data_IF_832818698038
#
_entry.id   IF_832818698038
#
_cell.length_a   1.000
_cell.length_b   1.000
_cell.length_c   1.000
_cell.angle_alpha   90.00
_cell.angle_beta   90.00
_cell.angle_gamma   90.00
#
_symmetry.space_group_name_H-M   'P 1'
#
loop_
_entity.id
_entity.type
_entity.pdbx_description
1 polymer ?
#
# COMPACT_ATOMS: atom_id res chain seq x y z
N UNK A 1 17.67 -11.38 26.79
CA UNK A 1 18.01 -10.94 25.66
C UNK A 1 16.74 -10.16 24.76
N UNK A 2 16.59 -8.70 24.24
CA UNK A 2 15.63 -8.45 23.96
C UNK A 2 15.27 -8.85 22.51
N UNK A 3 14.78 -9.43 22.45
CA UNK A 3 14.42 -10.35 20.88
C UNK A 3 13.28 -9.73 20.49
N UNK A 4 13.26 -8.30 19.78
CA UNK A 4 12.27 -7.78 19.09
C UNK A 4 11.65 -9.05 17.80
N UNK A 5 9.96 -9.34 18.31
CA UNK A 5 9.62 -10.16 16.99
C UNK A 5 9.07 -9.26 16.13
N UNK A 6 9.48 -9.89 14.35
CA UNK A 6 9.15 -9.38 13.08
C UNK A 6 8.36 -9.96 12.61
N UNK A 7 7.10 -9.58 12.50
CA UNK A 7 5.67 -10.20 11.51
C UNK A 7 5.50 -9.58 10.53
N UNK A 8 6.47 -10.29 9.38
CA UNK A 8 5.76 -10.47 8.36
C UNK A 8 4.58 -10.93 8.10
N UNK A 9 3.73 -10.31 7.23
CA UNK A 9 2.27 -11.92 6.62
C UNK A 9 2.09 -10.99 5.36
N UNK A 10 1.53 -12.03 4.59
CA UNK A 10 0.70 -12.82 3.38
C UNK A 10 -0.38 -13.21 3.89
N UNK A 11 -1.18 -12.10 4.29
CA UNK A 11 -2.94 -12.72 5.07
C UNK A 11 -3.41 -13.31 3.94
N UNK A 12 -4.19 -14.14 4.98
CA UNK A 12 -5.53 -15.00 3.91
C UNK A 12 -6.34 -14.36 5.11
N UNK A 13 -7.02 -13.07 4.36
CA UNK A 13 -8.17 -12.50 5.21
C UNK A 13 -9.84 -12.72 5.75
N UNK A 14 -10.04 -14.12 6.03
CA UNK A 14 -11.10 -14.64 6.35
C UNK A 14 -10.92 -14.99 7.66
N UNK A 15 -12.43 -14.30 8.52
CA UNK A 15 -13.18 -14.36 9.81
C UNK A 15 -12.45 -14.47 11.02
N UNK A 16 -11.88 -13.34 11.75
CA UNK A 16 -11.56 -13.73 12.75
C UNK A 16 -13.17 -13.76 13.93
N UNK A 17 -13.11 -15.03 14.39
CA UNK A 17 -13.86 -15.77 15.14
C UNK A 17 -12.97 -16.94 16.38
N UNK A 18 -12.88 -16.37 17.10
CA UNK A 18 -11.73 -17.21 18.62
C UNK A 18 -13.39 -16.88 19.52
N UNK A 19 -14.08 -18.04 19.49
CA UNK A 19 -15.02 -18.94 20.71
C UNK A 19 -13.47 -19.39 21.65
N UNK A 20 -13.92 -18.93 23.23
CA UNK A 20 -12.98 -19.61 24.09
C UNK A 20 -13.41 -20.91 24.65
N UNK A 21 -12.30 -22.16 24.02
CA UNK A 21 -12.35 -23.44 24.45
C UNK A 21 -11.71 -23.76 26.08
N UNK A 22 -13.01 -23.64 26.93
CA UNK A 22 -12.93 -23.56 28.55
C UNK A 22 -12.81 -25.37 28.31
N UNK A 23 -11.56 -25.99 29.27
CA UNK A 23 -11.28 -27.20 29.49
C UNK A 23 -11.95 -28.22 30.30
N UNK A 24 -13.45 -28.41 30.47
CA UNK A 24 -13.97 -29.19 31.38
C UNK A 24 -14.06 -30.73 30.89
N UNK A 25 -13.77 -31.51 31.85
CA UNK A 25 -13.22 -32.81 31.62
C UNK A 25 -14.60 -33.34 32.14
N UNK A 26 -15.29 -34.24 30.96
CA UNK A 26 -16.12 -35.37 31.12
C UNK A 26 -16.24 -36.25 30.11
N UNK A 27 -16.36 -37.43 30.09
CA UNK A 27 -16.25 -38.35 29.25
C UNK A 27 -18.01 -38.99 29.00
N UNK A 28 -18.02 -38.69 27.61
CA UNK A 28 -19.50 -39.47 27.42
C UNK A 28 -19.10 -40.01 25.50
N UNK A 29 -19.47 -41.32 25.37
CA UNK A 29 -19.44 -41.80 24.07
C UNK A 29 -20.85 -41.45 22.95
N UNK A 30 -21.03 -40.90 22.20
CA UNK A 30 -21.90 -40.93 21.24
C UNK A 30 -21.53 -40.94 19.90
N UNK A 31 -22.01 -41.73 19.22
CA UNK A 31 -22.23 -42.04 17.63
C UNK A 31 -22.73 -40.92 17.09
N UNK A 32 -22.19 -40.24 15.74
CA UNK A 32 -22.52 -39.81 14.85
C UNK A 32 -23.16 -40.22 13.66
N UNK A 33 -24.40 -40.56 13.53
CA UNK A 33 -24.83 -40.88 12.15
C UNK A 33 -24.67 -39.50 11.08
N UNK A 34 -24.03 -40.13 9.93
CA UNK A 34 -23.84 -39.13 8.72
C UNK A 34 -25.25 -39.14 8.25
N UNK A 35 -26.24 -38.00 8.40
CA UNK A 35 -27.73 -37.55 7.67
C UNK A 35 -27.70 -36.42 6.73
N UNK A 36 -27.58 -36.93 5.58
CA UNK A 36 -27.20 -36.10 4.58
C UNK A 36 -28.25 -35.09 3.99
N UNK A 37 -28.22 -34.04 4.70
CA UNK A 37 -29.63 -33.06 4.45
C UNK A 37 -28.64 -31.82 3.52
N UNK A 38 -29.60 -32.45 1.96
CA UNK A 38 -29.52 -31.52 1.03
C UNK A 38 -31.01 -30.09 0.99
N UNK A 39 -30.54 -29.10 0.93
CA UNK A 39 -31.87 -28.15 0.92
C UNK A 39 -31.68 -26.94 0.56
N UNK A 40 -32.26 -26.26 -0.21
CA UNK A 40 -33.17 -25.56 -0.66
C UNK A 40 -31.82 -24.29 -1.30
N UNK A 41 -31.68 -23.81 -2.49
CA UNK A 41 -31.63 -22.84 -3.33
C UNK A 41 -33.07 -22.13 -3.19
N UNK A 42 -33.46 -21.09 -2.22
CA UNK A 42 -34.68 -20.39 -2.38
C UNK A 42 -34.63 -19.10 -4.11
N UNK A 43 -35.31 -19.87 -4.56
CA UNK A 43 -35.14 -18.72 -6.08
C UNK A 43 -36.19 -17.56 -5.46
N UNK A 44 -35.63 -16.39 -5.63
CA UNK A 44 -36.28 -14.86 -4.82
C UNK A 44 -36.82 -14.72 -6.10
N UNK A 45 -38.32 -14.87 -6.48
CA UNK A 45 -38.66 -14.02 -7.70
C UNK A 45 -38.86 -12.68 -7.22
N UNK A 46 -38.87 -12.14 -8.47
CA UNK A 46 -38.63 -10.62 -8.96
C UNK A 46 -40.52 -10.04 -8.54
N UNK A 47 -40.84 -9.76 -7.35
CA UNK A 47 -41.65 -8.53 -6.77
C UNK A 47 -41.30 -7.34 -7.39
N UNK A 48 -42.30 -6.92 -7.94
CA UNK A 48 -42.38 -5.25 -8.51
C UNK A 48 -42.29 -4.19 -7.31
N UNK A 49 -40.75 -3.74 -6.87
CA UNK A 49 -40.73 -3.14 -5.59
C UNK A 49 -41.16 -1.53 -6.17
N UNK A 50 -42.11 -0.94 -5.13
CA UNK A 50 -42.84 0.60 -5.55
C UNK A 50 -41.48 1.30 -5.57
N UNK A 51 -41.48 1.38 -6.44
CA UNK A 51 -40.78 2.97 -7.00
C UNK A 51 -41.12 4.44 -5.91
N UNK A 52 -40.50 4.90 -4.98
CA UNK A 52 -40.42 5.72 -4.51
C UNK A 52 -40.00 7.10 -4.12
N UNK A 53 -38.53 7.16 -5.00
CA UNK A 53 -37.66 8.27 -5.90
C UNK A 53 -36.52 7.80 -6.18
N UNK A 54 -35.57 8.71 -6.78
CA UNK A 54 -34.24 8.43 -7.42
C UNK A 54 -32.65 9.33 -6.90
N UNK A 55 -32.16 8.84 -6.66
CA UNK A 55 -30.50 9.49 -7.08
C UNK A 55 -30.45 10.41 -8.15
N UNK A 56 -29.92 11.18 -8.63
CA UNK A 56 -29.52 11.77 -9.41
C UNK A 56 -28.10 12.91 -9.37
N UNK A 57 -27.28 12.01 -10.26
CA UNK A 57 -25.87 12.35 -10.48
C UNK A 57 -25.72 13.65 -10.65
N UNK A 58 -24.94 14.59 -9.99
CA UNK A 58 -24.39 16.08 -9.92
C UNK A 58 -22.71 16.22 -10.76
N UNK A 59 -23.20 17.31 -11.05
CA UNK A 59 -21.43 17.87 -11.34
C UNK A 59 -20.83 18.68 -10.14
N UNK A 60 -20.01 19.06 -10.61
CA UNK A 60 -19.07 20.16 -9.63
C UNK A 60 -19.87 21.40 -9.50
N UNK A 61 -20.00 21.82 -10.15
CA UNK A 61 -21.18 23.14 -9.89
C UNK A 61 -22.68 22.67 -9.48
N UNK A 62 -22.83 21.46 -9.15
CA UNK A 62 -24.48 21.08 -8.88
C UNK A 62 -25.59 20.93 -9.71
N UNK A 63 -25.19 21.32 -11.17
CA UNK A 63 -26.13 20.77 -12.13
C UNK A 63 -26.29 19.64 -12.39
N UNK A 64 -27.37 18.78 -12.72
CA UNK A 64 -27.32 17.34 -13.43
C UNK A 64 -26.49 16.86 -14.03
N UNK A 65 -25.39 15.46 -13.80
CA UNK A 65 -24.52 15.59 -14.88
C UNK A 65 -24.94 14.32 -16.14
N UNK A 66 -25.15 15.32 -17.16
CA UNK A 66 -25.30 14.23 -18.38
C UNK A 66 -24.45 13.96 -18.84
N UNK A 67 -23.48 13.09 -18.45
CA UNK A 67 -22.13 12.69 -19.70
C UNK A 67 -22.15 11.21 -19.39
N UNK A 68 -23.80 10.90 -19.20
CA UNK A 68 -23.64 9.04 -18.65
C UNK A 68 -22.34 8.62 -17.79
N UNK A 69 -21.80 9.38 -17.13
CA UNK A 69 -20.47 8.65 -16.94
C UNK A 69 -21.06 7.55 -15.10
N UNK A 70 -21.98 8.37 -14.56
CA UNK A 70 -22.68 7.59 -13.12
C UNK A 70 -24.23 7.36 -13.50
N UNK A 71 -24.87 6.66 -13.55
CA UNK A 71 -25.88 5.98 -13.20
C UNK A 71 -27.01 6.79 -11.98
N UNK A 72 -28.02 7.30 -12.71
CA UNK A 72 -29.04 7.47 -12.07
C UNK A 72 -29.42 6.10 -10.81
N UNK A 73 -29.72 6.46 -9.70
CA UNK A 73 -29.85 5.10 -8.90
C UNK A 73 -31.24 5.46 -8.16
N UNK A 74 -32.39 4.45 -8.98
CA UNK A 74 -33.93 4.25 -8.62
C UNK A 74 -33.49 4.06 -6.91
N UNK A 75 -35.09 4.15 -6.33
CA UNK A 75 -35.04 4.30 -4.65
C UNK A 75 -36.41 3.73 -4.77
N UNK A 76 -36.74 2.61 -4.06
CA UNK A 76 -37.64 1.63 -4.12
C UNK A 76 -37.87 1.41 -2.25
N UNK A 77 -39.08 1.14 -1.92
CA UNK A 77 -39.62 0.74 -0.91
C UNK A 77 -38.83 -0.01 0.05
N UNK A 78 -38.45 0.26 1.34
CA UNK A 78 -37.37 -0.66 2.01
C UNK A 78 -35.75 -0.22 1.85
N UNK A 79 -34.78 -1.00 1.70
CA UNK A 79 -33.66 -1.02 1.78
C UNK A 79 -33.04 -1.09 0.84
N UNK A 80 -32.29 0.35 0.19
CA UNK A 80 -31.65 0.31 -1.05
C UNK A 80 -30.21 0.48 -0.60
N UNK A 81 -29.20 -0.59 -1.08
CA UNK A 81 -27.75 -0.25 -1.08
C UNK A 81 -26.76 0.50 -2.06
N UNK A 82 -26.09 1.74 -1.59
CA UNK A 82 -25.36 2.60 -2.49
C UNK A 82 -24.24 2.45 -2.51
N UNK A 83 -23.01 1.80 -3.52
CA UNK A 83 -21.46 1.97 -3.33
C UNK A 83 -20.90 1.55 -4.41
N UNK A 84 -20.00 0.88 -4.50
CA UNK A 84 -19.44 0.30 -5.76
C UNK A 84 -19.97 -0.91 -6.78
N UNK A 85 -20.95 -1.72 -6.04
CA UNK A 85 -21.44 -2.37 -6.18
C UNK A 85 -22.76 -2.20 -7.52
N UNK A 86 -22.94 -0.89 -6.87
CA UNK A 86 -24.25 -0.25 -8.14
C UNK A 86 -23.80 0.82 -8.57
N UNK A 87 -23.24 1.68 -8.51
CA UNK A 87 -21.94 2.66 -9.17
C UNK A 87 -20.79 2.30 -9.39
N UNK A 88 -20.77 2.48 -10.92
CA UNK A 88 -19.05 1.84 -11.43
C UNK A 88 -18.08 3.02 -11.79
N UNK A 89 -17.54 3.40 -10.25
CA UNK A 89 -16.96 3.93 -9.67
C UNK A 89 -15.58 3.08 -9.58
N UNK A 90 -14.57 3.65 -10.23
CA UNK A 90 -12.95 2.87 -9.76
C UNK A 90 -12.38 3.26 -8.26
N UNK A 91 -12.90 4.71 -7.82
CA UNK A 91 -12.41 4.68 -6.73
C UNK A 91 -12.34 4.17 -5.43
N UNK A 92 -11.43 3.20 -4.66
CA UNK A 92 -11.80 2.65 -3.68
C UNK A 92 -12.13 3.07 -2.16
N UNK A 93 -11.93 4.61 -2.11
CA UNK A 93 -12.62 5.68 -0.74
C UNK A 93 -13.93 5.03 -1.02
N UNK A 94 -14.88 4.84 -2.19
CA UNK A 94 -16.40 4.57 -2.11
C UNK A 94 -16.36 2.69 -1.66
N UNK A 95 -16.86 2.62 -0.38
CA UNK A 95 -17.21 1.18 -0.22
C UNK A 95 -17.94 0.82 -1.47
N UNK A 96 -18.01 -0.99 -1.63
CA UNK A 96 -18.93 -1.64 -2.29
C UNK A 96 -20.30 -1.67 -1.91
N UNK A 97 -20.37 -1.72 -0.43
CA UNK A 97 -21.66 -1.55 0.08
C UNK A 97 -21.38 -0.25 1.14
N UNK A 98 -21.99 1.44 0.98
CA UNK A 98 -20.93 2.61 1.41
C UNK A 98 -22.14 3.32 2.07
N UNK A 99 -23.41 3.28 1.68
CA UNK A 99 -24.36 4.27 2.50
C UNK A 99 -26.36 2.94 2.16
N UNK A 100 -26.89 2.56 2.76
CA UNK A 100 -27.99 2.34 2.97
C UNK A 100 -28.77 3.26 2.69
N UNK A 101 -30.19 3.53 1.91
CA UNK A 101 -30.72 4.25 1.78
C UNK A 101 -32.28 3.57 2.67
N UNK A 102 -33.10 3.90 3.40
CA UNK A 102 -34.31 3.33 3.92
C UNK A 102 -35.18 3.98 3.73
N UNK A 103 -36.36 3.43 2.82
CA UNK A 103 -37.68 4.67 2.97
C UNK A 103 -38.94 3.24 3.61
N UNK A 104 -38.90 3.96 4.42
CA UNK A 104 -40.33 3.43 5.90
C UNK A 104 -41.18 3.06 5.04
N UNK A 105 -42.48 2.61 5.55
CA UNK A 105 -43.81 2.51 5.23
C UNK A 105 -44.60 3.96 5.27
N UNK A 106 -44.36 4.90 5.94
CA UNK A 106 -44.60 6.38 6.54
C UNK A 106 -44.10 7.35 5.21
N UNK A 107 -43.32 6.55 4.34
CA UNK A 107 -42.39 7.52 3.68
C UNK A 107 -41.29 8.45 3.82
N UNK A 108 -40.76 7.88 4.78
CA UNK A 108 -40.12 8.70 5.26
C UNK A 108 -38.13 7.93 4.71
N UNK A 109 -38.05 9.01 4.40
CA UNK A 109 -36.48 8.69 3.69
C UNK A 109 -34.82 8.77 4.96
N UNK A 110 -34.32 7.14 5.14
CA UNK A 110 -33.06 7.47 6.09
C UNK A 110 -32.10 6.74 5.74
N UNK A 111 -30.98 7.66 5.61
CA UNK A 111 -29.43 7.50 5.24
C UNK A 111 -28.65 6.79 6.64
N UNK A 112 -28.31 6.27 6.27
CA UNK A 112 -27.12 5.07 7.52
C UNK A 112 -25.94 4.65 6.51
N UNK A 113 -24.49 5.08 7.59
CA UNK A 113 -23.43 5.05 6.52
C UNK A 113 -23.12 3.95 6.44
N UNK A 114 -23.00 2.71 5.79
CA UNK A 114 -22.60 1.22 6.05
C UNK A 114 -20.75 0.86 5.78
N UNK A 115 -20.04 2.38 5.15
CA UNK A 115 -18.86 2.70 4.72
C UNK A 115 -18.15 3.30 5.55
N UNK A 116 -16.59 2.68 5.65
CA UNK A 116 -15.24 3.12 6.68
C UNK A 116 -15.40 4.70 6.18
N UNK A 117 -16.02 5.36 5.04
CA UNK A 117 -15.41 6.76 4.84
C UNK A 117 -16.69 7.27 5.06
N UNK A 118 -16.72 8.77 5.28
CA UNK A 118 -18.16 9.10 5.91
C UNK A 118 -18.51 9.97 4.62
N UNK A 119 -19.62 9.90 4.78
CA UNK A 119 -20.94 10.55 3.68
C UNK A 119 -20.88 12.33 4.23
N UNK A 120 -21.44 13.48 3.17
CA UNK A 120 -22.16 14.29 3.89
C UNK A 120 -23.11 14.74 3.09
N UNK A 121 -23.97 15.32 3.57
CA UNK A 121 -25.52 15.60 3.65
C UNK A 121 -25.64 16.90 3.35
N UNK A 122 -26.41 17.87 1.93
CA UNK A 122 -26.49 19.31 2.43
C UNK A 122 -27.86 19.27 2.45
N UNK A 123 -28.44 19.77 3.28
CA UNK A 123 -30.05 20.20 3.50
C UNK A 123 -30.29 21.75 3.74
N UNK A 124 -30.41 22.05 2.19
CA UNK A 124 -30.84 23.46 2.12
C UNK A 124 -29.06 24.39 2.69
N UNK A 125 -28.92 25.37 3.32
CA UNK A 125 -27.56 25.60 3.57
C UNK A 125 -26.21 24.48 4.70
N UNK A 126 -27.45 23.80 5.10
CA UNK A 126 -26.49 22.86 6.38
C UNK A 126 -25.81 21.55 5.67
N UNK A 127 -24.34 21.57 6.18
CA UNK A 127 -23.49 20.58 5.43
C UNK A 127 -23.02 19.78 6.42
N UNK A 128 -24.30 18.60 6.90
CA UNK A 128 -23.82 17.62 7.98
C UNK A 128 -23.23 16.27 7.39
N UNK A 129 -22.20 16.37 8.17
CA UNK A 129 -20.70 15.02 7.76
C UNK A 129 -21.70 13.88 8.54
N UNK A 130 -22.00 12.36 8.19
CA UNK A 130 -22.30 11.69 9.06
C UNK A 130 -20.95 10.51 8.80
N UNK A 131 -20.81 10.08 10.14
CA UNK A 131 -19.55 8.86 10.32
C UNK A 131 -20.14 7.26 9.96
N UNK A 132 -19.41 6.48 10.21
CA UNK A 132 -20.44 5.03 9.79
C UNK A 132 -20.89 4.34 10.74
N UNK A 133 -21.77 3.83 10.83
CA UNK A 133 -23.11 3.48 11.32
C UNK A 133 -24.25 4.69 11.84
N UNK A 134 -23.81 6.20 11.99
CA UNK A 134 -24.59 7.29 11.84
C UNK A 134 -25.37 7.77 10.45
N UNK A 135 -26.50 7.72 11.08
CA UNK A 135 -27.99 8.03 10.49
C UNK A 135 -28.61 9.08 10.45
N UNK A 136 -29.10 9.99 9.29
CA UNK A 136 -29.94 10.81 8.92
C UNK A 136 -31.36 10.75 8.26
N UNK A 137 -32.24 11.55 8.38
CA UNK A 137 -33.57 11.53 7.61
C UNK A 137 -32.86 12.49 6.73
N UNK A 138 -33.24 12.69 5.47
CA UNK A 138 -33.45 13.44 4.06
C UNK A 138 -34.88 13.35 3.90
N UNK A 139 -34.78 14.92 3.06
CA UNK A 139 -35.94 15.31 2.48
C UNK A 139 -35.78 15.56 0.55
N UNK A 140 -37.04 15.91 0.15
CA UNK A 140 -36.83 16.02 -1.53
C UNK A 140 -35.95 16.87 -1.82
N UNK A 141 -35.29 17.05 -2.49
CA UNK A 141 -33.98 18.35 -2.98
C UNK A 141 -32.24 17.86 -2.45
N UNK A 142 -32.43 17.32 -1.09
CA UNK A 142 -31.11 17.15 -0.75
C UNK A 142 -30.29 16.34 -1.25
N UNK A 143 -28.90 16.81 -1.33
CA UNK A 143 -27.35 16.22 -1.65
C UNK A 143 -26.48 15.63 -0.94
N UNK A 144 -26.48 14.54 -1.14
CA UNK A 144 -25.90 13.21 -0.87
C UNK A 144 -24.38 13.43 -1.43
N UNK A 145 -23.26 13.89 -0.86
CA UNK A 145 -21.73 13.81 -0.90
C UNK A 145 -21.21 12.22 -0.97
N UNK A 146 -21.37 11.16 -1.56
CA UNK A 146 -20.93 9.82 -0.85
C UNK A 146 -19.69 10.02 -0.29
N UNK A 147 -18.75 10.90 -0.78
CA UNK A 147 -17.55 11.08 -0.31
C UNK A 147 -17.33 12.65 -0.43
N UNK A 148 -16.62 12.96 0.98
CA UNK A 148 -16.65 14.86 1.00
C UNK A 148 -16.26 15.53 -0.40
N UNK A 149 -16.92 16.28 -1.07
CA UNK A 149 -16.12 16.45 -1.87
C UNK A 149 -16.61 16.40 -3.17
N UNK A 150 -17.25 15.06 -3.65
CA UNK A 150 -17.10 13.91 -4.64
C UNK A 150 -18.40 13.13 -4.84
N UNK A 151 -18.59 12.48 -6.02
CA UNK A 151 -19.64 11.89 -6.36
C UNK A 151 -21.38 12.07 -6.01
N UNK A 152 -21.74 13.23 -5.69
CA UNK A 152 -22.90 14.13 -5.44
C UNK A 152 -23.78 13.86 -6.11
N UNK A 153 -25.13 13.11 -5.17
CA UNK A 153 -26.71 13.10 -5.85
C UNK A 153 -27.33 13.61 -5.23
N UNK A 154 -28.27 14.55 -6.06
CA UNK A 154 -29.37 15.00 -5.68
C UNK A 154 -30.71 14.02 -5.37
N UNK A 155 -31.24 13.66 -4.67
CA UNK A 155 -32.29 12.77 -3.82
C UNK A 155 -33.19 13.44 -4.55
N UNK A 156 -34.15 12.99 -5.15
CA UNK A 156 -35.85 13.17 -5.83
C UNK A 156 -36.73 12.24 -5.06
N UNK A 157 -37.68 12.72 -4.19
CA UNK A 157 -38.85 11.65 -4.26
C UNK A 157 -39.68 12.13 -5.25
N UNK A 158 -40.57 10.67 -5.68
CA UNK A 158 -41.12 10.38 -6.49
C UNK A 158 -42.49 10.73 -5.81
N UNK A 159 -42.70 11.73 -5.58
CA UNK A 159 -43.99 12.68 -4.84
C UNK A 159 -45.37 12.19 -6.01
N UNK A 160 -46.56 11.97 -5.87
CA UNK A 160 -47.62 12.08 -6.73
C UNK A 160 -47.66 13.52 -7.31
N UNK A 161 -47.63 13.36 -8.79
CA UNK A 161 -47.61 14.47 -9.49
C UNK A 161 -46.37 14.97 -10.42
N UNK A 162 -45.53 14.21 -11.06
CA UNK A 162 -45.67 14.47 -12.30
C UNK A 162 -44.92 16.07 -12.88
N UNK A 163 -43.36 15.83 -13.47
CA UNK A 163 -43.34 16.67 -15.21
C UNK A 163 -42.02 15.98 -15.69
N UNK A 164 -41.68 16.04 -17.09
CA UNK A 164 -40.60 15.35 -17.29
C UNK A 164 -40.00 17.10 -18.79
N UNK A 165 -39.03 17.36 -18.55
CA UNK A 165 -38.34 17.88 -20.18
C UNK A 165 -36.54 17.28 -19.80
N UNK A 166 -36.03 17.67 -21.20
CA UNK A 166 -34.81 17.33 -21.87
C UNK A 166 -34.69 18.14 -22.87
N UNK A 167 -33.10 18.33 -23.77
CA UNK A 167 -32.20 19.38 -23.52
C UNK A 167 -31.84 19.73 -24.79
N UNK A 168 -30.71 20.60 -25.07
CA UNK A 168 -30.41 21.46 -26.15
C UNK A 168 -28.97 22.01 -25.50
N UNK A 169 -27.92 22.81 -26.60
CA UNK A 169 -27.33 21.88 -28.07
C UNK A 169 -26.14 22.79 -28.32
N UNK A 170 -25.17 22.34 -29.28
CA UNK A 170 -23.87 23.46 -29.77
C UNK A 170 -22.93 24.14 -29.13
N UNK A 171 -21.75 24.48 -29.66
CA UNK A 171 -20.89 23.90 -30.82
C UNK A 171 -19.83 24.40 -30.31
N UNK A 172 -18.78 24.60 -31.64
CA UNK A 172 -17.26 25.38 -31.81
C UNK A 172 -17.25 25.93 -33.01
N UNK A 173 -15.72 26.99 -33.59
CA UNK A 173 -15.70 27.12 -34.75
C UNK A 173 -14.08 27.16 -34.54
N UNK A 174 -13.39 27.51 -35.94
CA UNK A 174 -11.75 27.47 -36.02
C UNK A 174 -11.42 28.53 -37.10
N UNK A 175 -10.29 28.91 -37.18
CA UNK A 175 -9.31 28.58 -37.64
C UNK A 175 -8.29 29.85 -38.07
N UNK A 176 -6.77 29.52 -38.18
CA UNK A 176 -5.70 29.05 -38.92
C UNK A 176 -4.51 28.68 -38.95
N UNK A 177 -3.10 28.82 -39.50
CA UNK A 177 -2.73 29.31 -40.16
C UNK A 177 -1.13 29.46 -40.68
N UNK A 178 -0.43 30.00 -41.27
CA UNK A 178 1.14 29.20 -41.67
C UNK A 178 1.57 30.24 -42.21
N UNK A 179 3.25 30.54 -41.73
CA UNK A 179 4.13 31.17 -43.37
C UNK A 179 5.70 30.43 -42.55
N UNK A 180 6.82 30.44 -43.72
CA UNK A 180 7.95 29.61 -43.79
C UNK A 180 8.99 30.79 -44.44
N UNK A 181 10.18 30.27 -44.20
CA UNK A 181 11.18 31.39 -44.46
C UNK A 181 12.79 30.64 -44.76
N UNK A 182 14.11 30.98 -45.33
CA UNK A 182 14.59 30.70 -45.98
C UNK A 182 15.85 30.30 -45.58
N UNK A 183 16.99 29.20 -46.22
CA UNK A 183 17.77 28.48 -45.71
C UNK A 183 19.21 28.82 -45.90
N UNK A 184 20.21 29.94 -45.74
CA UNK A 184 21.39 30.48 -45.60
C UNK A 184 21.97 30.96 -44.06
N UNK A 185 21.23 31.46 -43.24
CA UNK A 185 22.03 31.74 -41.80
C UNK A 185 22.14 30.13 -41.13
N UNK A 186 22.02 29.08 -41.42
CA UNK A 186 22.33 27.50 -41.00
C UNK A 186 23.97 27.19 -40.52
N UNK A 187 24.34 27.22 -41.58
CA UNK A 187 26.02 27.19 -41.89
C UNK A 187 27.26 27.60 -40.77
N UNK A 188 27.18 29.49 -40.20
CA UNK A 188 27.62 29.99 -39.39
C UNK A 188 27.35 29.18 -38.04
N UNK A 189 26.28 29.08 -37.72
CA UNK A 189 25.73 28.76 -36.40
C UNK A 189 26.02 27.48 -35.99
N UNK A 190 26.67 26.71 -36.78
CA UNK A 190 27.00 24.74 -35.84
C UNK A 190 28.14 25.18 -35.96
N UNK A 191 29.14 25.98 -35.86
CA UNK A 191 30.62 25.54 -35.22
C UNK A 191 30.90 26.68 -34.30
N UNK A 192 30.14 27.75 -33.90
CA UNK A 192 29.78 28.12 -32.58
C UNK A 192 29.93 26.86 -31.08
N UNK A 193 28.69 26.39 -31.70
CA UNK A 193 28.00 25.03 -31.36
C UNK A 193 28.94 24.39 -30.89
N UNK A 194 29.44 23.87 -31.65
CA UNK A 194 30.67 22.70 -31.40
C UNK A 194 32.10 22.97 -30.38
N UNK A 195 32.45 24.42 -30.76
CA UNK A 195 33.52 24.68 -29.69
C UNK A 195 32.98 24.98 -28.40
N UNK A 196 31.85 25.26 -28.33
CA UNK A 196 31.20 25.61 -26.78
C UNK A 196 31.22 24.43 -26.24
N UNK A 197 30.74 23.09 -27.74
CA UNK A 197 30.55 21.86 -26.81
C UNK A 197 31.87 20.93 -25.95
N UNK A 198 32.87 21.19 -26.72
CA UNK A 198 34.02 20.88 -26.28
C UNK A 198 35.01 21.31 -25.35
N UNK A 199 34.53 22.98 -24.62
CA UNK A 199 35.31 23.72 -23.54
C UNK A 199 34.59 22.78 -22.60
N UNK A 200 33.06 22.63 -22.68
CA UNK A 200 32.78 21.98 -21.42
C UNK A 200 33.19 20.32 -21.07
N UNK A 201 33.15 19.70 -22.06
CA UNK A 201 33.31 18.45 -21.67
C UNK A 201 35.06 17.96 -21.28
N UNK A 202 35.44 18.75 -21.45
CA UNK A 202 36.94 19.39 -21.15
C UNK A 202 36.73 19.91 -18.93
N UNK A 203 35.98 20.68 -18.77
CA UNK A 203 35.66 21.10 -17.53
C UNK A 203 34.87 19.70 -16.89
N UNK A 204 33.86 19.11 -17.16
CA UNK A 204 33.57 18.22 -16.80
C UNK A 204 34.29 16.91 -16.44
N UNK A 205 35.00 17.00 -17.42
CA UNK A 205 36.42 15.46 -16.99
C UNK A 205 37.31 16.22 -15.96
N UNK A 206 37.51 17.12 -15.76
CA UNK A 206 38.90 17.62 -14.61
C UNK A 206 37.97 17.61 -13.27
N UNK A 207 36.69 18.06 -13.35
CA UNK A 207 35.69 17.81 -12.06
C UNK A 207 35.65 16.17 -11.83
N UNK A 208 35.19 15.70 -12.83
CA UNK A 208 35.39 14.11 -11.98
C UNK A 208 36.22 13.43 -11.72
N UNK A 209 37.69 14.30 -12.30
CA UNK A 209 39.05 12.93 -11.77
C UNK A 209 39.22 14.11 -10.14
N UNK A 210 38.83 15.79 -10.24
CA UNK A 210 39.07 15.96 -8.53
C UNK A 210 37.77 15.37 -7.46
N UNK A 211 36.84 15.18 -7.56
CA UNK A 211 35.70 14.41 -7.25
C UNK A 211 35.70 13.01 -6.34
N UNK A 212 36.84 12.40 -7.41
CA UNK A 212 37.34 10.72 -7.51
C UNK A 212 37.98 10.91 -6.52
N UNK A 213 39.14 12.02 -6.13
CA UNK A 213 40.10 11.71 -5.15
C UNK A 213 39.58 12.49 -4.05
N UNK A 214 38.92 13.54 -3.76
CA UNK A 214 38.20 13.56 -2.28
C UNK A 214 37.45 12.56 -2.28
N UNK A 215 36.85 11.37 -2.68
CA UNK A 215 35.77 10.36 -2.43
C UNK A 215 36.55 9.45 -2.37
N UNK A 216 38.13 8.68 -3.21
CA UNK A 216 38.87 7.95 -2.06
C UNK A 216 39.37 8.70 -0.44
N UNK A 217 39.69 9.88 -0.23
CA UNK A 217 40.08 10.09 0.66
C UNK A 217 38.82 10.28 1.97
N UNK A 218 37.79 10.37 1.55
CA UNK A 218 36.57 10.31 2.24
C UNK A 218 36.35 8.76 2.65
N UNK A 219 36.44 7.72 1.85
CA UNK A 219 36.57 6.18 2.23
C UNK A 219 37.58 5.88 3.55
N UNK A 220 38.90 6.39 3.25
CA UNK A 220 40.09 5.51 4.05
C UNK A 220 39.22 6.47 5.71
N UNK A 221 38.53 7.24 6.07
CA UNK A 221 37.87 7.66 7.44
C UNK A 221 37.00 7.49 7.76
N UNK A 222 36.34 6.65 7.10
CA UNK A 222 34.94 6.55 7.76
C UNK A 222 34.88 5.69 8.64
N UNK A 223 35.00 6.26 9.91
CA UNK A 223 34.84 5.64 11.33
C UNK A 223 33.02 5.84 11.46
N UNK A 224 32.31 5.09 11.82
CA UNK A 224 30.96 5.60 11.95
C UNK A 224 30.68 6.49 13.24
N UNK A 225 30.25 7.45 13.62
CA UNK A 225 30.11 8.49 14.85
C UNK A 225 28.84 7.40 15.71
N UNK A 226 29.55 7.42 16.48
CA UNK A 226 28.87 6.75 17.93
C UNK A 226 27.75 6.82 18.09
N UNK A 227 27.31 7.62 17.63
CA UNK A 227 25.91 8.41 18.81
C UNK A 227 24.68 8.07 17.08
N UNK A 228 24.96 7.55 16.23
CA UNK A 228 24.32 7.70 14.83
C UNK A 228 22.86 6.72 14.92
N UNK A 229 21.96 6.71 15.01
CA UNK A 229 20.33 5.98 15.39
C UNK A 229 21.26 4.41 15.23
N UNK A 230 21.18 4.07 16.24
CA UNK A 230 21.32 2.56 16.57
C UNK A 230 20.59 1.19 15.71
N UNK A 231 20.68 0.53 15.70
CA UNK A 231 19.88 -0.97 14.79
C UNK A 231 19.23 -1.32 15.97
N UNK A 232 17.45 -0.76 15.51
CA UNK A 232 17.04 -0.75 16.34
C UNK A 232 15.74 -0.52 15.94
N UNK A 233 14.15 -0.42 16.80
CA UNK A 233 12.46 -0.54 16.83
C UNK A 233 12.59 1.36 16.85
N UNK A 234 12.26 1.86 15.75
CA UNK A 234 11.56 3.46 15.97
C UNK A 234 9.86 3.75 15.49
N UNK A 235 9.18 4.13 15.96
CA UNK A 235 8.39 4.99 14.96
C UNK A 235 8.29 5.86 13.89
N UNK A 236 7.23 6.16 13.08
CA UNK A 236 7.86 6.79 11.62
C UNK A 236 7.76 8.29 12.10
N UNK A 237 7.68 9.47 11.43
CA UNK A 237 7.29 10.48 11.50
C UNK A 237 5.96 11.04 11.38
N UNK A 238 5.51 11.83 12.26
CA UNK A 238 4.04 12.44 12.14
C UNK A 238 3.99 14.23 11.93
N UNK A 239 3.40 14.38 10.48
CA UNK A 239 3.09 16.13 10.42
C UNK A 239 2.31 16.55 11.48
N UNK A 240 2.15 17.61 11.57
CA UNK A 240 1.27 18.12 12.49
C UNK A 240 1.35 18.02 13.64
N UNK A 241 2.58 17.37 14.17
CA UNK A 241 2.89 17.17 15.86
C UNK A 241 3.60 17.99 15.95
N UNK A 242 3.79 18.22 17.65
CA UNK A 242 4.91 19.19 17.96
C UNK A 242 6.21 18.42 18.17
N UNK A 243 7.49 19.25 17.53
CA UNK A 243 8.36 19.38 17.38
C UNK A 243 9.14 17.41 18.11
N UNK A 244 9.09 17.81 19.95
CA UNK A 244 9.29 17.13 20.52
C UNK A 244 8.40 15.56 20.75
N UNK A 245 7.31 15.10 20.01
CA UNK A 245 6.77 14.21 19.77
C UNK A 245 7.55 13.17 18.40
N UNK A 246 8.42 14.11 18.04
CA UNK A 246 9.16 13.47 16.16
C UNK A 246 10.75 13.32 16.70
N UNK A 247 11.13 14.06 17.97
CA UNK A 247 12.20 13.65 18.77
C UNK A 247 13.43 12.48 18.30
N UNK A 248 12.64 11.07 18.44
CA UNK A 248 12.90 9.73 17.80
C UNK A 248 12.16 9.08 16.53
N UNK A 249 11.71 10.11 15.82
CA UNK A 249 11.63 9.68 14.59
C UNK A 249 11.68 9.62 13.33
N UNK A 250 11.27 8.61 12.75
CA UNK A 250 11.97 8.77 11.40
C UNK A 250 11.24 8.85 9.80
N UNK A 251 11.38 9.62 9.00
CA UNK A 251 10.94 9.67 7.16
C UNK A 251 11.38 8.93 6.68
N UNK A 252 11.20 9.03 5.47
CA UNK A 252 10.97 7.81 4.50
C UNK A 252 12.80 8.50 3.59
N UNK A 253 12.87 9.70 3.97
CA UNK A 253 14.26 10.29 3.08
C UNK A 253 15.67 9.66 4.69
N UNK A 254 14.89 9.42 5.72
CA UNK A 254 15.97 8.99 6.85
C UNK A 254 16.51 7.70 6.91
N UNK A 255 15.63 7.21 5.68
CA UNK A 255 15.98 5.30 5.86
C UNK A 255 16.39 5.03 4.37
N UNK A 256 16.14 5.88 3.60
CA UNK A 256 16.28 5.35 2.55
C UNK A 256 17.10 6.65 1.66
N UNK A 257 18.75 7.05 2.33
CA UNK A 257 19.63 7.65 1.95
C UNK A 257 21.33 7.00 1.73
N UNK A 258 22.07 8.07 0.88
CA UNK A 258 23.24 7.44 0.97
C UNK A 258 23.15 6.57 -0.61
N UNK A 259 24.37 6.15 -0.73
CA UNK A 259 24.76 5.46 -2.12
C UNK A 259 23.87 3.98 -1.99
N UNK A 260 22.72 4.15 -2.33
CA UNK A 260 21.95 2.15 -2.65
C UNK A 260 22.16 2.13 -4.14
N UNK A 261 22.68 0.80 -4.77
CA UNK A 261 22.91 0.36 -5.59
C UNK A 261 21.75 -0.67 -5.58
N UNK A 262 20.96 -1.26 -5.09
CA UNK A 262 19.83 -1.98 -5.51
C UNK A 262 18.87 -1.73 -4.04
N UNK A 263 18.00 -1.16 -4.17
CA UNK A 263 16.49 -1.41 -3.88
C UNK A 263 15.54 -2.22 -3.58
N UNK A 264 15.46 -3.11 -2.86
CA UNK A 264 13.95 -4.03 -3.29
C UNK A 264 12.67 -3.32 -2.10
N UNK A 265 12.00 -3.08 -2.79
CA UNK A 265 10.70 -2.58 -1.76
C UNK A 265 9.42 -3.20 -1.71
N UNK A 266 8.93 -4.04 -0.69
CA UNK A 266 8.20 -4.97 -0.71
C UNK A 266 6.95 -3.88 0.08
N UNK A 267 5.74 -3.88 -0.12
CA UNK A 267 4.80 -3.27 -0.22
C UNK A 267 3.18 -3.81 -0.63
N UNK A 268 1.96 -3.60 0.06
CA UNK A 268 0.68 -3.73 -0.24
C UNK A 268 0.18 -2.68 -1.13
N UNK A 269 0.04 -1.27 -0.65
CA UNK A 269 -0.13 -0.18 -1.41
C UNK A 269 0.76 0.38 -1.99
N UNK A 270 1.16 0.96 -3.28
CA UNK A 270 2.13 2.16 -3.75
C UNK A 270 1.82 3.64 -4.04
N UNK A 271 2.01 4.61 -3.72
CA UNK A 271 1.50 5.44 -4.91
C UNK A 271 3.24 5.93 -5.09
N UNK A 272 2.84 5.81 -6.22
CA UNK A 272 4.64 6.23 -7.04
C UNK A 272 4.88 7.43 -6.77
N UNK A 273 3.88 8.38 -7.46
CA UNK A 273 3.78 10.09 -7.34
C UNK A 273 4.15 10.39 -6.03
N UNK A 274 3.65 10.25 -5.04
CA UNK A 274 3.61 10.55 -3.84
C UNK A 274 5.48 10.19 -3.52
N UNK A 275 5.42 8.91 -3.61
CA UNK A 275 6.56 7.95 -3.36
C UNK A 275 7.95 9.10 -4.26
N UNK A 276 7.90 9.41 -4.94
CA UNK A 276 8.69 9.87 -6.03
C UNK A 276 8.89 11.41 -5.69
N UNK A 277 8.27 12.05 -4.71
CA UNK A 277 8.11 13.15 -4.62
C UNK A 277 8.72 13.15 -3.09
N UNK A 278 8.45 12.49 -2.10
CA UNK A 278 8.51 12.23 -0.68
C UNK A 278 10.10 12.09 -0.32
N UNK A 279 10.80 10.78 -1.44
CA UNK A 279 11.88 10.11 -1.65
C UNK A 279 12.56 10.34 -2.78
N UNK A 280 12.96 11.90 -3.40
CA UNK A 280 13.49 11.67 -4.82
C UNK A 280 15.07 10.71 -5.11
N UNK A 281 15.49 10.55 -3.80
CA UNK A 281 16.65 9.68 -3.81
C UNK A 281 16.31 8.75 -4.51
N UNK A 282 15.20 7.92 -4.45
CA UNK A 282 14.83 6.66 -4.95
C UNK A 282 15.07 6.50 -6.33
N UNK A 283 14.94 8.02 -7.51
CA UNK A 283 15.35 7.96 -8.64
C UNK A 283 16.88 7.83 -9.48
N UNK A 284 17.54 8.17 -8.38
CA UNK A 284 19.04 8.01 -8.16
C UNK A 284 19.39 6.34 -8.01
N UNK A 285 18.72 5.63 -7.48
CA UNK A 285 19.55 4.05 -7.88
C UNK A 285 19.40 3.41 -8.98
N UNK A 286 20.32 2.75 -9.11
CA UNK A 286 21.06 2.11 -10.27
C UNK A 286 19.62 1.03 -10.70
N UNK A 287 19.00 0.15 -9.32
CA UNK A 287 18.45 -0.79 -9.52
C UNK A 287 17.25 -0.81 -8.78
N UNK A 288 15.88 -0.68 -8.99
CA UNK A 288 14.73 -0.79 -8.01
C UNK A 288 13.35 -1.80 -8.37
N UNK A 289 13.62 -2.86 -7.57
CA UNK A 289 12.32 -4.02 -7.48
C UNK A 289 11.40 -3.53 -6.97
N UNK A 290 9.67 -2.99 -6.95
CA UNK A 290 9.24 -3.22 -6.43
C UNK A 290 7.80 -4.17 -6.26
N UNK A 291 8.10 -4.57 -5.16
CA UNK A 291 7.29 -5.86 -4.81
C UNK A 291 5.72 -5.13 -4.80
N UNK A 292 4.81 -5.38 -5.06
CA UNK A 292 3.82 -5.12 -4.99
C UNK A 292 2.33 -5.80 -4.72
N UNK A 293 1.40 -5.36 -3.95
CA UNK A 293 -0.28 -5.86 -4.17
C UNK A 293 -1.31 -5.04 -4.55
N UNK A 294 -0.71 -4.03 -5.15
CA UNK A 294 -1.88 -3.36 -6.48
C UNK A 294 -2.27 -4.05 -7.22
N UNK A 295 -3.18 -3.88 -7.95
CA UNK A 295 -4.42 -4.17 -8.51
C UNK A 295 -4.88 -3.08 -9.55
N UNK A 296 -4.91 -3.68 -10.80
CA UNK A 296 -6.35 -2.06 -11.77
C UNK A 296 -5.58 -1.11 -12.02
N UNK A 297 -6.39 -0.22 -11.99
CA UNK A 297 -5.60 0.97 -13.11
C UNK A 297 -4.70 1.74 -12.29
N UNK A 298 -4.49 1.30 -10.68
CA UNK A 298 -3.16 1.53 -10.15
C UNK A 298 -1.88 0.77 -10.46
N UNK A 299 -1.94 -0.60 -11.02
CA UNK A 299 -1.46 -1.30 -11.20
C UNK A 299 -0.81 -0.93 -12.54
N UNK A 300 -1.41 -0.52 -13.50
CA UNK A 300 -1.23 -0.01 -15.00
C UNK A 300 -0.36 1.78 -14.63
N UNK A 301 -1.16 2.27 -13.99
CA UNK A 301 -0.54 3.90 -13.39
C UNK A 301 0.80 3.87 -13.18
N UNK A 302 1.43 2.45 -12.02
CA UNK A 302 2.70 2.15 -11.85
C UNK A 302 3.46 1.65 -13.02
N UNK A 303 2.88 0.92 -14.48
CA UNK A 303 3.14 0.23 -15.09
C UNK A 303 3.33 1.47 -16.10
N UNK A 304 2.75 2.52 -16.05
CA UNK A 304 3.19 3.83 -16.75
C UNK A 304 4.01 4.78 -16.68
N UNK A 305 4.56 5.23 -15.32
CA UNK A 305 5.29 6.03 -14.75
C UNK A 305 6.11 5.79 -13.94
N UNK A 306 6.84 4.32 -13.77
CA UNK A 306 8.03 3.96 -13.29
C UNK A 306 9.01 4.43 -14.20
N UNK A 307 10.52 4.68 -13.65
CA UNK A 307 11.46 4.64 -14.28
C UNK A 307 11.83 3.53 -15.72
N UNK A 308 12.63 3.65 -16.25
CA UNK A 308 13.24 2.34 -17.03
C UNK A 308 13.29 1.35 -16.54
N UNK A 309 14.43 1.82 -15.02
CA UNK A 309 15.51 0.96 -14.58
C UNK A 309 14.62 0.33 -13.14
N UNK A 310 13.39 0.78 -13.18
CA UNK A 310 12.71 -0.28 -12.35
C UNK A 310 11.90 -1.38 -12.58
N UNK A 311 11.78 -2.61 -11.72
CA UNK A 311 10.68 -3.48 -12.31
C UNK A 311 9.83 -3.39 -11.06
N UNK A 312 8.65 -3.74 -11.79
CA UNK A 312 7.76 -4.07 -10.55
C UNK A 312 7.20 -5.81 -10.57
N UNK A 313 7.38 -6.17 -9.74
CA UNK A 313 6.88 -7.55 -9.35
C UNK A 313 5.53 -7.47 -8.23
N UNK A 314 4.20 -8.74 -8.72
CA UNK A 314 3.72 -9.14 -8.25
C UNK A 314 3.59 -10.44 -7.75
N UNK A 315 4.08 -10.64 -6.57
CA UNK A 315 4.19 -12.35 -5.83
C UNK A 315 2.91 -13.00 -6.44
N UNK A 316 3.20 -14.14 -6.73
CA UNK A 316 1.71 -15.60 -6.51
C UNK A 316 1.08 -16.01 -5.30
N UNK A 317 -0.15 -15.43 -5.45
CA UNK A 317 -1.24 -15.45 -4.99
C UNK A 317 -2.12 -16.68 -4.99
N UNK A 318 -1.79 -17.99 -4.60
CA UNK A 318 -2.29 -18.99 -5.26
C UNK A 318 -4.09 -19.89 -4.41
N UNK A 319 -4.05 -18.75 -3.50
CA UNK A 319 -5.04 -19.17 -2.37
C UNK A 319 -6.03 -17.86 -2.34
N UNK A 320 -7.26 -17.74 -3.18
CA UNK A 320 -8.46 -16.92 -3.05
C UNK A 320 -8.03 -16.43 -1.44
N UNK A 321 -8.39 -14.66 -1.92
CA UNK A 321 -8.51 -13.35 -0.59
C UNK A 321 -7.16 -13.77 -0.24
N UNK A 322 -5.88 -14.17 -0.47
CA UNK A 322 -4.48 -13.81 -0.10
C UNK A 322 -3.88 -12.64 -0.47
N UNK A 323 -3.40 -12.20 -0.13
CA UNK A 323 -2.74 -10.24 0.27
C UNK A 323 -1.38 -10.77 0.40
N UNK A 324 -0.59 -9.66 -0.69
CA UNK A 324 0.73 -9.13 -0.68
C UNK A 324 0.79 -8.26 0.77
N UNK A 325 0.50 -8.24 1.70
CA UNK A 325 0.66 -7.62 2.79
C UNK A 325 2.13 -7.05 3.54
N UNK A 326 3.14 -7.72 3.01
CA UNK A 326 3.94 -7.37 3.52
C UNK A 326 4.80 -6.07 3.58
N UNK A 327 6.01 -5.74 4.21
CA UNK A 327 6.32 -4.04 4.47
C UNK A 327 7.58 -4.38 4.91
N UNK A 328 8.29 -3.88 3.67
CA UNK A 328 10.18 -4.16 4.04
C UNK A 328 10.76 -3.70 2.96
N UNK A 329 11.93 -3.20 3.06
CA UNK A 329 12.91 -2.79 1.84
C UNK A 329 14.26 -3.23 2.65
N UNK A 330 14.99 -3.39 0.97
CA UNK A 330 16.56 -4.30 0.99
C UNK A 330 17.16 -3.25 0.79
N UNK A 331 18.14 -2.37 0.96
CA UNK A 331 19.01 -1.74 0.60
C UNK A 331 20.44 -1.82 0.60
N UNK A 332 21.01 -2.24 -0.65
CA UNK A 332 22.28 -2.86 -0.73
C UNK A 332 23.27 -1.53 -0.96
N UNK A 333 24.22 -1.50 0.03
CA UNK A 333 24.80 -0.23 -0.17
C UNK A 333 26.28 -1.29 -0.56
N UNK A 334 27.62 0.16 -1.35
CA UNK A 334 28.92 -0.47 -1.27
C UNK A 334 29.42 -1.35 0.11
N UNK A 335 29.19 -1.32 1.09
CA UNK A 335 29.38 -1.84 2.33
C UNK A 335 28.30 -3.52 2.81
N UNK A 336 27.27 -3.26 2.90
CA UNK A 336 26.28 -4.43 3.17
C UNK A 336 24.88 -3.95 2.59
N UNK A 337 24.01 -4.57 3.21
CA UNK A 337 22.81 -4.13 3.09
C UNK A 337 22.31 -3.67 4.39
N UNK A 338 21.25 -2.71 4.21
CA UNK A 338 20.44 -2.70 5.21
C UNK A 338 19.38 -3.37 4.77
N UNK A 339 18.38 -4.02 6.02
CA UNK A 339 17.05 -4.69 6.04
C UNK A 339 16.41 -3.92 7.19
N UNK A 340 15.22 -3.12 6.30
CA UNK A 340 14.17 -2.27 7.11
C UNK A 340 12.48 -3.16 7.32
N UNK A 341 12.07 -3.30 8.32
CA UNK A 341 10.64 -3.91 7.69
C UNK A 341 9.76 -2.56 8.56
N UNK A 342 8.91 -2.61 8.62
CA UNK A 342 7.84 -1.41 8.62
C UNK A 342 6.22 -2.05 8.65
N UNK A 343 5.36 -0.82 8.87
CA UNK A 343 3.73 -1.35 9.04
C UNK A 343 3.41 -0.04 8.23
N UNK A 344 3.58 1.27 7.62
CA UNK A 344 3.41 1.69 6.60
C UNK A 344 3.15 1.20 4.93
N UNK A 345 1.80 1.70 4.43
CA UNK A 345 1.75 1.47 3.46
C UNK A 345 3.02 2.47 2.54
N UNK A 346 3.27 2.37 1.29
CA UNK A 346 4.14 3.52 0.31
C UNK A 346 3.22 4.53 -0.18
N UNK A 347 2.36 5.11 0.71
CA UNK A 347 1.46 6.60 0.18
C UNK A 347 1.71 7.30 1.20
N UNK A 348 1.09 8.70 1.16
CA UNK A 348 1.52 9.83 1.89
C UNK A 348 0.66 9.51 3.28
N UNK A 349 -0.34 9.52 3.63
CA UNK A 349 -1.25 9.13 5.36
C UNK A 349 -0.80 8.30 5.71
N UNK A 350 0.04 7.25 5.19
CA UNK A 350 0.58 5.88 6.33
C UNK A 350 1.80 6.63 6.58
N UNK A 351 2.49 7.18 6.02
CA UNK A 351 4.32 7.89 6.46
C UNK A 351 3.93 9.28 6.92
N UNK A 352 2.80 9.95 7.06
CA UNK A 352 2.63 11.07 7.28
C UNK A 352 1.29 11.55 8.70
N UNK A 353 0.82 10.35 8.38
CA UNK A 353 -0.92 10.68 9.58
C UNK A 353 -0.59 9.82 10.28
N UNK A 354 -0.38 8.67 10.78
CA UNK A 354 -0.69 7.47 11.48
C UNK A 354 0.97 7.34 12.51
N UNK A 355 0.68 6.51 13.55
CA UNK A 355 1.27 5.91 14.28
C UNK A 355 1.85 4.31 13.45
N UNK A 356 3.17 4.80 12.76
CA UNK A 356 3.60 3.50 12.50
C UNK A 356 4.82 2.82 12.75
N UNK A 357 5.43 1.58 13.09
CA UNK A 357 6.54 1.06 13.88
C UNK A 357 7.53 0.56 12.52
N UNK A 358 8.48 1.08 12.77
CA UNK A 358 9.87 0.94 11.97
C UNK A 358 10.85 -0.24 12.73
N UNK A 359 11.33 -1.61 12.18
CA UNK A 359 12.41 -1.89 12.78
C UNK A 359 13.45 -1.73 11.61
N UNK A 360 15.03 -1.07 11.44
CA UNK A 360 16.24 -1.31 10.60
C UNK A 360 16.84 -1.86 11.46
N UNK A 361 18.09 -2.83 10.61
CA UNK A 361 19.26 -3.13 11.20
C UNK A 361 20.05 -3.21 9.98
N UNK A 362 21.48 -3.05 9.94
CA UNK A 362 22.67 -2.95 9.15
C UNK A 362 23.41 -3.91 9.41
N UNK A 363 23.62 -5.03 7.92
CA UNK A 363 24.58 -6.19 8.31
C UNK A 363 25.85 -5.78 6.87
N UNK A 364 26.79 -5.85 7.34
CA UNK A 364 28.06 -6.32 6.62
C UNK A 364 28.04 -7.31 5.72
N UNK A 365 29.08 -7.45 4.22
CA UNK A 365 29.13 -8.64 3.43
C UNK A 365 29.77 -8.98 4.85
N UNK A 366 29.82 -10.56 4.01
CA UNK A 366 30.48 -11.64 4.60
C UNK A 366 32.13 -12.11 4.13
N UNK A 367 32.63 -12.56 4.95
CA UNK A 367 34.49 -12.49 4.99
C UNK A 367 34.84 -13.87 5.63
N UNK A 368 35.44 -14.95 5.33
CA UNK A 368 36.30 -16.08 5.55
C UNK A 368 36.10 -16.70 7.21
N UNK A 369 35.66 -15.17 8.32
CA UNK A 369 35.29 -15.33 9.55
C UNK A 369 33.81 -15.70 9.93
N UNK A 370 33.11 -14.70 8.63
CA UNK A 370 31.84 -15.00 9.24
C UNK A 370 30.91 -16.06 8.93
N UNK A 371 30.05 -16.33 10.37
CA UNK A 371 29.32 -17.44 10.30
C UNK A 371 28.32 -18.07 8.96
N UNK A 372 28.24 -19.34 8.70
CA UNK A 372 27.93 -19.89 7.56
C UNK A 372 26.48 -19.82 7.57
N UNK A 373 25.54 -19.16 8.81
CA UNK A 373 24.59 -18.39 8.67
C UNK A 373 24.48 -18.59 9.93
N UNK A 374 23.18 -17.71 10.33
CA UNK A 374 22.07 -17.35 10.89
C UNK A 374 20.70 -17.84 11.00
N UNK A 375 20.05 -18.52 12.10
CA UNK A 375 18.26 -18.47 12.07
C UNK A 375 17.75 -16.98 11.31
N UNK A 376 18.05 -15.99 11.47
CA UNK A 376 17.19 -14.70 10.65
C UNK A 376 17.68 -14.81 9.50
N UNK A 377 19.05 -15.45 8.72
CA UNK A 377 19.35 -15.71 7.56
C UNK A 377 18.55 -16.90 6.88
N UNK A 378 18.23 -17.89 7.47
CA UNK A 378 17.39 -19.15 7.01
C UNK A 378 16.18 -18.66 6.87
N UNK A 379 15.70 -18.00 7.77
CA UNK A 379 14.17 -17.55 8.07
C UNK A 379 14.00 -16.40 6.66
N UNK A 380 14.88 -15.61 6.13
CA UNK A 380 14.83 -14.52 5.18
C UNK A 380 15.02 -15.22 4.02
N UNK A 381 16.01 -16.38 3.49
CA UNK A 381 16.22 -16.53 2.21
C UNK A 381 14.50 -17.53 1.84
N UNK A 382 14.26 -18.39 2.65
CA UNK A 382 13.36 -18.97 2.86
C UNK A 382 11.99 -17.97 2.33
N UNK A 383 11.86 -17.04 2.78
CA UNK A 383 11.00 -15.74 2.83
C UNK A 383 11.06 -14.90 1.39
N UNK A 384 12.23 -14.66 0.89
CA UNK A 384 13.06 -14.24 -0.01
C UNK A 384 12.64 -14.89 -1.06
N UNK A 385 12.57 -16.29 -1.34
CA UNK A 385 12.35 -17.63 -2.06
C UNK A 385 11.16 -17.97 -2.13
N UNK A 386 9.94 -17.41 -1.58
CA UNK A 386 8.85 -17.46 -1.99
C UNK A 386 7.67 -16.38 -2.52
N UNK A 387 8.81 -14.95 -2.38
CA UNK A 387 7.97 -13.91 -3.48
C UNK A 387 8.06 -14.23 -4.94
N UNK A 388 8.97 -14.94 -5.37
CA UNK A 388 9.19 -15.39 -7.13
C UNK A 388 9.21 -14.29 -7.73
N UNK A 389 9.92 -13.21 -7.62
CA UNK A 389 10.64 -12.02 -8.56
C UNK A 389 11.70 -12.66 -9.31
N UNK A 390 12.07 -11.78 -10.72
CA UNK A 390 12.31 -12.49 -11.45
C UNK A 390 14.17 -12.27 -11.00
N UNK A 391 14.27 -12.93 -11.55
CA UNK A 391 15.96 -12.54 -11.73
C UNK A 391 16.72 -11.50 -12.71
N UNK A 392 17.71 -10.42 -12.27
CA UNK A 392 17.89 -9.31 -12.48
C UNK A 392 19.12 -9.02 -12.21
N UNK A 393 20.35 -8.72 -13.49
CA UNK A 393 21.60 -8.39 -13.28
C UNK A 393 22.29 -7.11 -12.54
N UNK A 394 23.25 -7.05 -11.66
CA UNK A 394 23.28 -5.46 -11.31
C UNK A 394 24.86 -5.60 -11.36
N UNK A 395 25.67 -4.66 -11.82
CA UNK A 395 27.21 -4.64 -11.66
C UNK A 395 27.44 -3.61 -10.18
N UNK A 396 27.75 -4.00 -9.43
CA UNK A 396 28.45 -3.38 -8.21
C UNK A 396 29.94 -3.05 -8.41
N UNK A 397 30.21 -1.87 -8.07
CA UNK A 397 31.35 -1.44 -7.89
C UNK A 397 32.30 -2.23 -6.88
N UNK A 398 33.64 -2.37 -7.61
CA UNK A 398 34.99 -3.13 -7.27
C UNK A 398 34.23 -4.54 -6.93
N UNK A 399 32.93 -5.02 -6.89
CA UNK A 399 32.72 -6.27 -6.01
C UNK A 399 32.21 -7.21 -7.68
N UNK A 400 31.58 -6.81 -8.97
CA UNK A 400 31.86 -7.21 -9.94
C UNK A 400 29.84 -7.61 -10.41
N UNK A 401 29.88 -8.24 -11.25
CA UNK A 401 28.48 -8.53 -11.72
C UNK A 401 27.65 -9.23 -10.98
N UNK A 402 26.66 -9.04 -10.17
CA UNK A 402 25.86 -9.95 -9.32
C UNK A 402 24.14 -10.53 -10.27
N UNK A 403 23.97 -11.63 -9.65
CA UNK A 403 22.41 -11.45 -10.15
C UNK A 403 21.65 -11.44 -8.41
N UNK A 404 20.49 -10.95 -8.78
CA UNK A 404 20.06 -10.44 -7.79
C UNK A 404 18.84 -11.18 -7.54
N UNK A 405 18.99 -12.61 -6.92
CA UNK A 405 18.16 -13.44 -6.68
C UNK A 405 17.60 -14.02 -5.01
N UNK A 406 16.79 -14.55 -4.49
CA UNK A 406 16.73 -14.83 -2.94
C UNK A 406 18.49 -14.89 -2.75
N UNK A 407 18.83 -16.13 -3.13
CA UNK A 407 20.33 -16.84 -2.74
C UNK A 407 21.27 -15.75 -3.00
N UNK A 408 21.45 -14.20 -3.38
CA UNK A 408 22.30 -13.71 -3.14
C UNK A 408 22.30 -12.50 -1.98
N UNK A 409 21.10 -12.81 -1.47
CA UNK A 409 21.63 -12.26 0.23
C UNK A 409 21.86 -12.84 1.39
N UNK A 410 22.68 -14.20 0.53
CA UNK A 410 23.60 -14.89 2.09
C UNK A 410 24.42 -14.49 1.95
N UNK A 411 24.66 -13.50 1.21
CA UNK A 411 26.16 -12.60 1.16
C UNK A 411 26.73 -11.98 1.90
N UNK A 412 25.70 -11.11 2.76
CA UNK A 412 25.60 -10.63 3.72
C UNK A 412 25.52 -11.22 5.20
N UNK A 413 26.48 -11.04 6.33
CA UNK A 413 26.53 -11.50 7.63
C UNK A 413 25.81 -10.99 8.98
N UNK A 414 24.59 -12.43 9.02
CA UNK A 414 23.62 -12.21 10.46
C UNK A 414 23.54 -12.67 11.08
N UNK A 415 24.95 -12.82 11.61
CA UNK A 415 25.25 -13.19 12.81
C UNK A 415 24.71 -12.44 14.10
N UNK A 416 24.64 -10.64 13.82
CA UNK A 416 24.73 -10.17 15.01
C UNK A 416 22.81 -9.89 14.79
N UNK A 417 22.37 -10.36 14.27
CA UNK A 417 20.91 -9.91 14.08
C UNK A 417 20.25 -10.27 15.42
N UNK A 418 20.06 -8.79 15.94
CA UNK A 418 18.46 -8.74 17.03
C UNK A 418 17.73 -9.76 17.53
N UNK A 419 16.99 -9.74 16.16
CA UNK A 419 15.80 -9.89 16.14
C UNK A 419 15.41 -11.38 15.27
N UNK A 420 14.22 -11.87 15.45
CA UNK A 420 13.54 -12.85 14.76
C UNK A 420 12.61 -12.77 14.02
N UNK A 421 12.83 -13.21 12.41
CA UNK A 421 11.84 -13.67 11.69
C UNK A 421 10.83 -14.20 11.69
N UNK A 422 9.06 -13.47 11.57
CA UNK A 422 8.45 -14.66 11.72
C UNK A 422 7.94 -13.82 9.74
N UNK A 423 7.36 -14.89 8.83
CA UNK A 423 6.97 -14.57 7.88
C UNK A 423 5.60 -15.13 7.83
N UNK A 424 4.76 -15.23 7.02
CA UNK A 424 3.10 -15.69 6.80
C UNK A 424 3.77 -15.93 4.99
N UNK A 425 3.38 -17.03 4.48
CA UNK A 425 3.42 -17.14 3.10
C UNK A 425 2.02 -18.39 3.12
N UNK A 426 1.28 -17.71 1.85
CA UNK A 426 -0.01 -18.90 1.72
C UNK A 426 0.56 -20.19 1.20
N UNK A 427 -0.28 -21.11 1.55
CA UNK A 427 0.47 -22.57 1.48
C UNK A 427 -0.25 -23.25 2.83
N UNK A 428 -0.68 -24.62 2.39
CA UNK A 428 -1.08 -25.32 3.01
C UNK A 428 -0.01 -26.17 3.66
N UNK A 429 0.82 -25.75 5.03
CA UNK A 429 2.41 -26.03 5.40
C UNK A 429 1.65 -27.57 6.36
N UNK A 430 2.67 -28.49 5.97
CA UNK A 430 3.05 -29.98 6.71
C UNK A 430 4.37 -30.57 6.85
N UNK A 431 4.22 -31.28 7.81
CA UNK A 431 5.67 -32.18 7.92
C UNK A 431 6.44 -30.53 8.31
N UNK A 432 7.81 -31.14 8.07
CA UNK A 432 8.76 -30.01 8.93
C UNK A 432 8.48 -28.43 7.97
N UNK A 433 7.53 -28.33 7.36
CA UNK A 433 7.00 -26.64 6.45
C UNK A 433 6.53 -26.21 7.76
N UNK A 434 5.87 -26.79 8.67
CA UNK A 434 4.66 -26.72 9.71
C UNK A 434 5.35 -25.45 10.83
N UNK A 435 6.56 -25.55 11.07
CA UNK A 435 7.41 -24.79 11.56
C UNK A 435 7.85 -23.17 11.23
N UNK A 436 7.99 -23.07 9.68
CA UNK A 436 8.55 -22.49 8.99
C UNK A 436 7.58 -20.68 9.10
N UNK A 437 6.43 -20.52 9.22
CA UNK A 437 5.47 -19.66 9.00
C UNK A 437 4.20 -19.30 10.03
N UNK A 438 3.35 -18.05 10.09
CA UNK A 438 3.03 -17.93 10.74
C UNK A 438 3.12 -17.84 12.17
N UNK A 439 1.96 -18.37 12.28
CA UNK A 439 1.69 -18.06 14.54
C UNK A 439 2.61 -19.89 14.80
N UNK A 440 2.78 -20.44 13.76
CA UNK A 440 3.55 -22.31 14.20
C UNK A 440 5.33 -21.32 13.93
N UNK A 441 5.41 -20.71 13.47
CA UNK A 441 6.53 -20.12 13.36
C UNK A 441 7.12 -19.36 14.49
N UNK A 442 5.90 -17.74 15.16
CA UNK A 442 6.44 -17.32 16.23
C UNK A 442 6.40 -18.64 17.68
N UNK A 443 5.62 -19.58 17.80
CA UNK A 443 5.16 -20.52 18.39
C UNK A 443 6.60 -21.30 18.49
N UNK A 444 7.30 -21.82 17.35
CA UNK A 444 8.82 -22.58 17.57
C UNK A 444 9.81 -21.39 17.86
N UNK A 445 9.63 -19.97 17.83
CA UNK A 445 10.94 -19.34 18.08
C UNK A 445 10.51 -19.12 19.41
N UNK A 446 9.36 -18.92 19.98
CA UNK A 446 9.04 -18.75 21.39
C UNK A 446 9.28 -20.03 22.53
N UNK A 447 9.19 -21.33 22.08
CA UNK A 447 9.60 -22.54 22.71
C UNK A 447 11.13 -22.56 22.15
N UNK A 448 11.81 -21.96 21.44
CA UNK A 448 13.76 -21.50 21.62
C UNK A 448 13.87 -20.67 22.77
N UNK A 449 13.02 -20.28 23.66
CA UNK A 449 13.36 -18.55 24.44
C UNK A 449 12.90 -19.47 25.95
N UNK A 450 14.08 -19.00 26.48
CA UNK A 450 14.02 -19.08 28.09
C UNK A 450 13.43 -17.72 28.31
N UNK A 451 12.37 -17.86 29.55
CA UNK A 451 11.75 -16.61 30.59
C UNK A 451 12.04 -16.66 31.80
N UNK A 452 12.23 -15.71 32.21
CA UNK A 452 12.35 -15.58 33.64
C UNK A 452 11.00 -15.82 34.61
N UNK A 453 10.71 -16.08 35.68
CA UNK A 453 9.93 -16.54 36.51
C UNK A 453 8.29 -15.48 36.45
N UNK A 454 8.59 -14.41 36.43
CA UNK A 454 7.67 -13.21 36.45
C UNK A 454 6.98 -13.41 35.18
N UNK A 455 7.19 -13.89 33.98
CA UNK A 455 6.47 -14.22 32.94
C UNK A 455 5.18 -15.22 33.08
N UNK A 456 5.61 -16.22 34.27
CA UNK A 456 4.26 -16.77 34.69
C UNK A 456 3.10 -16.09 34.65
N UNK A 457 1.88 -16.89 33.97
CA UNK A 457 0.96 -16.11 34.10
C UNK A 457 0.61 -14.55 33.44
N UNK A 458 1.56 -13.78 32.94
CA UNK A 458 1.66 -12.70 32.42
C UNK A 458 0.38 -12.74 31.35
N UNK A 459 0.15 -10.88 30.87
CA UNK A 459 -1.07 -11.53 30.07
C UNK A 459 -0.56 -10.89 28.54
N UNK A 460 -1.27 -11.01 27.68
CA UNK A 460 -1.08 -11.10 26.13
C UNK A 460 -2.06 -10.24 26.12
N UNK A 461 -1.09 -9.45 25.29
CA UNK A 461 -1.49 -7.94 24.55
C UNK A 461 -1.32 -8.04 22.93
N UNK A 462 -2.35 -7.84 22.56
CA UNK A 462 -2.53 -7.96 21.22
C UNK A 462 -2.97 -6.29 20.31
N UNK A 463 -2.47 -6.15 19.75
CA UNK A 463 -2.39 -4.55 18.82
C UNK A 463 -2.36 -5.14 17.50
N UNK A 464 -3.66 -4.46 16.63
CA UNK A 464 -3.81 -4.83 15.17
C UNK A 464 -3.94 -3.90 14.26
#
# INVERSE_FOLDING_TARGET
MRVIYIIFSLVNTSSYFLLPIVPTKQKSNIRVHNSTNSCYASLITQSSMEKVGVLVPLNNNLDEDTSNSIPRVEISKGVNILGRDVIPITDKRLSRKHLSVTVSADGSTQVTVEGTNPVVIRSQDQRKKLLSREKLTIKDGDIIELIPGHYLFKYKAFNSVDKRHSPSKQKRPLIEGVQDDSPTQKRLRQLEQDEALARKLQSDINNDIQDKEIFVEAIRNFKPPKDKISQTFRLMRVKGLQPWANTNSVSIGDVIQGDVFVAVLSNYMVDLDWLMSECPTLKKIPHVLVVHGESDGRQEHMKKNKPSNWILHKPPLPIAWGTHHSKAMFLVYPRGVRIIVHTANLIYVDWNNKSQGLWMQDFPWKNESSAKGSGFESDLIDYLSALKWPEFTVQLPELGNFSIIPSFFKRFDYSKATVRLIASVPGYHSGSSIKKWGHMKLRSVLQDCVFDKEFQNSPLIYQV
#
